data_IF_429640846070
#
_entry.id   IF_429640846070
#
_cell.length_a   1.000
_cell.length_b   1.000
_cell.length_c   1.000
_cell.angle_alpha   90.00
_cell.angle_beta   90.00
_cell.angle_gamma   90.00
#
_symmetry.space_group_name_H-M   'P 1'
#
loop_
_entity.id
_entity.type
_entity.pdbx_description
1 polymer ?
#
# COMPACT_ATOMS: atom_id res chain seq x y z
N UNK A 1 51.03 -37.07 -54.77
CA UNK A 1 49.87 -37.25 -55.35
C UNK A 1 49.02 -37.93 -54.59
N UNK A 2 47.94 -37.34 -54.09
CA UNK A 2 46.88 -38.38 -53.65
C UNK A 2 45.80 -36.81 -53.26
N UNK A 3 45.02 -37.17 -54.02
CA UNK A 3 43.50 -36.54 -53.07
C UNK A 3 42.67 -37.45 -52.60
N UNK A 4 42.15 -36.84 -51.62
CA UNK A 4 41.03 -36.76 -50.61
C UNK A 4 40.51 -36.02 -49.33
N UNK A 5 39.66 -35.25 -49.57
CA UNK A 5 38.28 -36.21 -49.88
C UNK A 5 37.31 -35.28 -48.73
N UNK A 6 36.73 -34.21 -48.98
CA UNK A 6 35.97 -33.44 -47.97
C UNK A 6 34.64 -34.10 -48.00
N UNK A 7 34.36 -34.62 -46.62
CA UNK A 7 32.85 -34.77 -46.71
C UNK A 7 32.24 -33.76 -45.49
N UNK A 8 31.81 -32.98 -45.65
CA UNK A 8 30.50 -32.31 -45.02
C UNK A 8 29.53 -33.12 -44.70
N UNK A 9 29.12 -33.55 -43.22
CA UNK A 9 27.95 -34.02 -42.31
C UNK A 9 27.32 -32.94 -42.41
N UNK A 10 26.18 -32.57 -42.56
CA UNK A 10 25.42 -31.05 -42.45
C UNK A 10 24.19 -31.73 -41.49
N UNK A 11 24.25 -31.43 -40.49
CA UNK A 11 23.39 -31.84 -39.47
C UNK A 11 22.23 -31.23 -39.49
N UNK A 12 21.12 -31.61 -40.48
CA UNK A 12 19.77 -31.08 -41.08
C UNK A 12 19.34 -30.75 -39.69
N UNK A 13 18.38 -29.68 -38.61
CA UNK A 13 16.97 -30.04 -38.14
C UNK A 13 17.25 -29.76 -37.27
N UNK A 14 16.98 -28.29 -36.48
CA UNK A 14 16.39 -28.14 -35.17
C UNK A 14 14.72 -27.28 -35.53
N UNK A 15 14.24 -28.44 -34.89
CA UNK A 15 12.41 -28.14 -34.99
C UNK A 15 12.53 -26.95 -34.45
N UNK A 16 12.45 -25.70 -34.79
CA UNK A 16 12.15 -24.37 -34.18
C UNK A 16 10.25 -24.50 -34.44
N UNK A 17 9.80 -24.83 -33.50
CA UNK A 17 8.40 -25.02 -33.16
C UNK A 17 8.08 -23.34 -33.41
N UNK A 18 8.09 -22.77 -34.28
CA UNK A 18 7.84 -21.52 -34.14
C UNK A 18 6.06 -21.24 -33.85
N UNK A 19 5.78 -20.88 -32.30
CA UNK A 19 4.68 -20.67 -31.95
C UNK A 19 4.42 -19.54 -32.59
N UNK A 20 3.68 -19.45 -33.33
CA UNK A 20 2.97 -18.45 -34.19
C UNK A 20 1.78 -17.72 -32.66
N UNK A 21 1.92 -16.60 -32.79
CA UNK A 21 0.79 -15.35 -32.35
C UNK A 21 0.52 -14.90 -31.00
N UNK A 22 1.78 -15.27 -29.90
CA UNK A 22 1.43 -13.93 -28.93
C UNK A 22 2.10 -12.93 -29.21
N UNK A 23 1.56 -11.93 -29.64
CA UNK A 23 2.10 -10.43 -29.44
C UNK A 23 1.76 -10.56 -28.02
N UNK A 24 3.02 -10.03 -27.33
CA UNK A 24 2.68 -9.36 -25.94
C UNK A 24 1.80 -7.93 -25.86
N UNK A 25 0.70 -8.12 -25.39
CA UNK A 25 -0.12 -7.18 -25.21
C UNK A 25 0.10 -6.84 -24.47
N UNK A 26 0.29 -5.62 -24.27
CA UNK A 26 0.59 -3.84 -24.09
C UNK A 26 -0.40 -4.09 -22.65
N UNK A 27 0.55 -3.75 -21.29
CA UNK A 27 -0.27 -4.03 -20.20
C UNK A 27 -1.55 -2.76 -20.13
N UNK A 28 -2.91 -2.48 -19.91
CA UNK A 28 -3.63 -1.78 -19.75
C UNK A 28 -3.31 -0.82 -18.86
N UNK A 29 -3.56 0.41 -18.69
CA UNK A 29 -3.25 1.25 -17.81
C UNK A 29 -4.42 1.56 -16.91
N UNK A 30 -4.52 1.32 -15.28
CA UNK A 30 -5.85 1.59 -14.89
C UNK A 30 -6.37 3.28 -14.93
N UNK A 31 -7.36 3.54 -14.88
CA UNK A 31 -8.18 4.63 -14.87
C UNK A 31 -7.67 5.58 -16.28
N UNK A 32 -7.81 4.68 -17.71
CA UNK A 32 -7.84 4.99 -18.74
C UNK A 32 -9.06 4.06 -19.61
N UNK A 33 -9.62 5.02 -20.95
CA UNK A 33 -10.68 4.91 -21.32
C UNK A 33 -10.67 2.79 -21.52
N UNK A 34 -9.12 2.43 -21.92
CA UNK A 34 -9.09 1.02 -21.76
C UNK A 34 -9.22 -0.10 -20.35
N UNK A 35 -9.28 0.34 -19.58
CA UNK A 35 -9.33 0.55 -18.79
C UNK A 35 -10.98 -0.14 -18.08
N UNK A 36 -11.97 -0.06 -18.83
CA UNK A 36 -13.71 -0.10 -18.90
C UNK A 36 -14.15 -1.65 -18.35
N UNK A 37 -14.57 -1.75 -17.02
CA UNK A 37 -15.40 -3.16 -16.83
C UNK A 37 -15.78 -4.06 -17.98
N UNK A 38 -16.14 -4.99 -18.74
CA UNK A 38 -15.69 -5.70 -19.84
C UNK A 38 -15.78 -5.34 -20.83
N UNK A 39 -14.86 -4.84 -21.32
CA UNK A 39 -14.02 -4.38 -22.74
C UNK A 39 -13.15 -5.08 -22.23
N UNK A 40 -11.99 -5.11 -21.14
CA UNK A 40 -10.89 -5.90 -20.40
C UNK A 40 -11.11 -7.01 -19.83
N UNK A 41 -10.37 -8.20 -19.43
CA UNK A 41 -10.16 -9.27 -18.44
C UNK A 41 -9.87 -8.44 -17.23
N UNK A 42 -11.17 -8.67 -16.25
CA UNK A 42 -10.50 -7.57 -14.90
C UNK A 42 -9.76 -8.57 -13.57
N UNK A 43 -9.12 -9.54 -14.48
CA UNK A 43 -7.89 -10.17 -13.65
C UNK A 43 -6.52 -9.92 -13.98
N UNK A 44 -6.79 -9.45 -15.18
CA UNK A 44 -5.48 -8.60 -15.82
C UNK A 44 -5.51 -7.30 -16.00
N UNK A 45 -6.16 -6.96 -15.29
CA UNK A 45 -6.76 -5.37 -15.50
C UNK A 45 -6.99 -4.82 -14.12
N UNK A 46 -6.84 -3.88 -13.85
CA UNK A 46 -7.72 -3.29 -12.05
C UNK A 46 -8.64 -2.25 -13.28
N UNK A 47 -10.08 -2.53 -12.87
CA UNK A 47 -10.99 -1.87 -13.54
C UNK A 47 -12.02 -1.12 -12.58
N UNK A 48 -11.83 -1.63 -11.18
CA UNK A 48 -12.70 -1.33 -10.47
C UNK A 48 -11.84 0.19 -9.22
N UNK A 49 -10.48 0.01 -8.54
CA UNK A 49 -9.99 0.52 -7.61
C UNK A 49 -8.93 0.95 -8.43
N UNK A 50 -9.00 1.84 -9.83
CA UNK A 50 -7.64 2.14 -10.38
C UNK A 50 -6.96 2.80 -10.03
N UNK A 51 -7.08 3.44 -9.13
CA UNK A 51 -6.32 4.90 -8.07
C UNK A 51 -6.01 4.06 -7.08
N UNK A 52 -4.62 3.06 -6.98
CA UNK A 52 -4.40 2.56 -6.12
C UNK A 52 -3.12 3.49 -5.43
N UNK A 53 -3.66 3.33 -3.74
CA UNK A 53 -2.56 4.06 -2.82
C UNK A 53 -2.16 3.30 -2.17
N UNK A 54 -0.60 3.65 -1.90
CA UNK A 54 0.30 2.53 -0.80
C UNK A 54 0.73 3.67 0.19
N UNK A 55 0.24 3.05 1.50
CA UNK A 55 -0.07 4.21 2.78
C UNK A 55 1.25 4.16 3.59
N UNK A 56 1.26 4.49 4.16
CA UNK A 56 2.43 4.48 5.37
C UNK A 56 2.13 5.80 6.78
N UNK A 57 2.20 5.04 8.09
CA UNK A 57 2.30 5.34 9.60
C UNK A 57 3.63 5.96 9.61
N UNK A 58 3.66 6.91 10.20
CA UNK A 58 4.67 7.16 11.24
C UNK A 58 3.69 7.22 12.71
N UNK A 59 3.70 5.88 13.35
CA UNK A 59 3.78 5.81 14.65
C UNK A 59 5.24 6.39 15.63
N UNK A 60 4.76 6.93 16.80
CA UNK A 60 5.75 7.25 17.97
C UNK A 60 5.46 6.17 19.16
N UNK A 61 4.84 5.36 19.19
CA UNK A 61 4.24 4.38 20.18
C UNK A 61 3.20 2.83 19.52
N UNK A 62 2.99 1.94 19.79
CA UNK A 62 2.48 0.98 19.43
C UNK A 62 1.45 0.44 20.53
N UNK A 63 1.17 1.02 21.95
CA UNK A 63 0.80 0.83 22.46
C UNK A 63 0.42 -0.30 23.56
N UNK A 64 1.65 -1.31 22.84
CA UNK A 64 1.48 -2.73 23.11
C UNK A 64 2.75 -3.10 23.14
N UNK A 65 4.06 -2.21 23.83
CA UNK A 65 5.38 -2.29 23.90
C UNK A 65 5.39 -3.46 24.74
N UNK A 66 4.71 -3.82 25.98
CA UNK A 66 4.48 -4.60 27.42
C UNK A 66 4.34 -5.89 26.80
N UNK A 67 3.57 -6.08 25.68
CA UNK A 67 3.85 -7.45 24.38
C UNK A 67 4.84 -7.75 23.51
N UNK A 68 5.62 -6.80 23.33
CA UNK A 68 6.70 -6.75 22.21
C UNK A 68 6.71 -6.28 21.33
N UNK A 69 5.03 -5.84 20.82
CA UNK A 69 5.28 -5.03 19.48
C UNK A 69 5.77 -3.75 19.85
N UNK A 70 6.84 -3.49 19.04
CA UNK A 70 7.68 -2.95 18.30
C UNK A 70 7.95 -2.53 17.24
N UNK A 71 8.35 -0.47 16.80
CA UNK A 71 8.76 -0.09 15.47
C UNK A 71 9.31 -0.51 14.81
N UNK A 72 9.55 -0.38 13.83
CA UNK A 72 10.86 -0.66 13.07
C UNK A 72 12.20 0.37 13.29
N UNK A 73 13.27 0.46 13.63
CA UNK A 73 14.13 1.98 13.27
C UNK A 73 13.88 2.33 12.14
N UNK A 74 14.38 3.59 11.69
CA UNK A 74 14.77 4.23 10.91
C UNK A 74 13.59 4.12 9.50
N UNK A 75 12.60 3.73 10.05
CA UNK A 75 11.68 3.33 9.09
C UNK A 75 9.94 3.81 9.43
N UNK A 76 9.37 4.09 8.12
CA UNK A 76 7.66 4.46 8.56
C UNK A 76 7.15 2.64 9.07
N UNK A 77 6.18 2.52 8.91
CA UNK A 77 5.58 1.39 8.67
C UNK A 77 4.52 1.54 7.50
N UNK A 78 4.16 0.06 6.94
CA UNK A 78 3.23 0.16 6.35
C UNK A 78 1.22 0.27 6.98
N UNK A 79 0.70 1.09 5.99
CA UNK A 79 -0.67 1.08 6.43
C UNK A 79 -1.58 0.22 6.01
N UNK A 80 -1.28 0.28 4.40
CA UNK A 80 -2.19 -0.41 3.66
C UNK A 80 -1.73 -0.01 2.18
N UNK A 81 -2.69 -0.78 1.15
CA UNK A 81 -2.99 -0.74 -0.07
C UNK A 81 -4.74 -0.79 -0.25
N UNK A 82 -4.36 0.68 -1.16
CA UNK A 82 -6.30 1.16 -1.23
C UNK A 82 -6.51 1.01 -2.81
N UNK A 83 -7.65 0.38 -3.12
CA UNK A 83 -8.19 0.92 -4.30
C UNK A 83 -9.20 1.84 -3.99
N UNK A 84 -8.81 3.14 -4.55
CA UNK A 84 -9.74 4.15 -4.75
C UNK A 84 -10.29 4.13 -6.06
N UNK A 85 -11.25 4.72 -6.61
CA UNK A 85 -12.08 4.47 -8.18
C UNK A 85 -11.10 6.25 -8.60
N UNK A 86 -11.05 5.90 -10.15
CA UNK A 86 -10.18 7.36 -10.60
C UNK A 86 -10.68 8.36 -10.51
N UNK A 87 -12.04 8.92 -9.60
CA UNK A 87 -12.12 10.22 -9.20
C UNK A 87 -11.83 10.47 -7.75
N UNK A 88 -11.17 9.88 -7.87
CA UNK A 88 -11.12 10.08 -5.77
C UNK A 88 -11.66 9.95 -4.61
N UNK A 89 -13.00 9.27 -5.23
CA UNK A 89 -13.88 8.98 -4.17
C UNK A 89 -13.56 7.25 -4.02
N UNK A 90 -14.05 6.78 -3.16
CA UNK A 90 -13.61 5.43 -2.57
C UNK A 90 -14.69 4.31 -2.38
N UNK A 91 -14.78 3.40 -2.10
CA UNK A 91 -15.66 2.48 -1.45
C UNK A 91 -14.86 1.21 -0.70
N UNK A 92 -15.59 0.54 0.43
CA UNK A 92 -15.05 -0.59 1.54
C UNK A 92 -16.20 -1.32 1.47
N UNK A 93 -15.64 -2.76 1.79
CA UNK A 93 -16.12 -3.77 2.39
C UNK A 93 -16.74 -4.48 1.51
N UNK A 94 -16.35 -4.97 0.17
CA UNK A 94 -16.74 -4.87 -1.27
C UNK A 94 -17.40 -6.35 -1.61
N UNK A 95 -16.67 -7.43 -0.57
CA UNK A 95 -17.05 -8.75 -0.58
C UNK A 95 -17.06 -9.33 1.21
N UNK A 96 -18.66 -9.30 1.48
CA UNK A 96 -18.54 -10.08 2.93
C UNK A 96 -18.40 -11.64 2.87
N UNK A 97 -18.25 -12.33 2.07
CA UNK A 97 -17.77 -13.51 1.50
C UNK A 97 -16.13 -13.66 2.05
N UNK A 98 -15.03 -12.67 2.46
CA UNK A 98 -13.91 -12.58 2.33
C UNK A 98 -13.53 -11.45 3.53
N UNK A 99 -14.38 -11.04 4.16
CA UNK A 99 -14.44 -10.34 5.52
C UNK A 99 -13.87 -10.99 6.51
N UNK A 100 -12.99 -10.41 7.37
CA UNK A 100 -11.99 -11.00 8.91
C UNK A 100 -12.06 -10.43 9.78
N UNK A 101 -12.38 -8.56 9.46
CA UNK A 101 -12.46 -7.81 10.21
C UNK A 101 -13.01 -7.77 11.43
N UNK A 102 -12.33 -8.08 12.74
CA UNK A 102 -13.38 -8.17 14.02
C UNK A 102 -14.15 -7.02 14.08
N UNK A 103 -13.47 -6.02 14.31
CA UNK A 103 -13.97 -4.60 14.56
C UNK A 103 -14.04 -3.45 13.20
N UNK A 104 -14.82 -3.93 12.44
CA UNK A 104 -15.68 -2.58 11.36
C UNK A 104 -15.42 -1.49 11.94
N UNK A 105 -14.29 -0.62 11.20
CA UNK A 105 -14.58 0.76 10.92
C UNK A 105 -14.30 1.58 10.25
N UNK A 106 -15.11 2.11 9.26
CA UNK A 106 -16.48 2.41 10.01
C UNK A 106 -17.68 0.97 9.70
N UNK A 107 -18.86 0.86 10.55
CA UNK A 107 -19.28 -0.25 10.78
C UNK A 107 -20.41 -0.84 9.69
N UNK A 108 -20.33 0.32 8.67
CA UNK A 108 -21.29 -0.13 7.46
C UNK A 108 -20.47 0.04 5.82
N UNK A 109 -20.69 0.17 4.92
CA UNK A 109 -20.14 -0.28 3.58
C UNK A 109 -20.22 1.10 3.32
N UNK A 110 -20.63 2.38 3.42
CA UNK A 110 -20.28 4.08 3.10
C UNK A 110 -20.18 4.48 3.77
N UNK A 111 -19.60 4.29 5.26
CA UNK A 111 -19.39 5.07 6.46
C UNK A 111 -20.08 5.39 7.05
N UNK A 112 -21.59 5.33 6.40
CA UNK A 112 -22.65 6.57 6.75
C UNK A 112 -23.90 5.76 7.46
N UNK A 113 -24.70 6.05 8.08
CA UNK A 113 -25.86 5.45 8.76
C UNK A 113 -26.59 4.37 7.50
N UNK A 114 -26.80 5.19 6.54
CA UNK A 114 -27.43 4.28 5.27
C UNK A 114 -26.73 3.34 4.72
N UNK A 115 -25.70 2.92 4.97
CA UNK A 115 -24.44 2.31 4.52
C UNK A 115 -24.96 0.81 4.65
N UNK A 116 -24.65 -0.41 4.08
CA UNK A 116 -25.14 -1.53 4.61
C UNK A 116 -24.01 -1.73 6.10
N UNK A 117 -24.61 -2.61 6.83
CA UNK A 117 -24.08 -3.00 8.05
C UNK A 117 -22.81 -3.82 8.00
N UNK A 118 -21.40 -4.01 8.32
CA UNK A 118 -20.48 -4.96 7.97
C UNK A 118 -20.36 -5.40 9.69
N UNK A 119 -21.01 -6.69 9.27
CA UNK A 119 -20.75 -7.45 10.56
C UNK A 119 -19.41 -7.87 11.17
N UNK A 120 -19.58 -7.63 12.78
CA UNK A 120 -17.52 -8.38 12.93
C UNK A 120 -17.71 -10.20 12.95
N UNK A 121 -16.27 -9.88 12.23
CA UNK A 121 -15.92 -11.24 11.93
C UNK A 121 -15.36 -11.71 13.39
N UNK A 122 -16.00 -13.30 13.89
CA UNK A 122 -15.99 -13.96 14.58
C UNK A 122 -14.88 -15.14 14.69
N UNK A 123 -14.26 -15.75 13.63
CA UNK A 123 -13.33 -16.73 13.33
C UNK A 123 -11.80 -16.30 13.77
N UNK A 124 -11.01 -17.54 13.10
CA UNK A 124 -9.51 -17.18 13.07
C UNK A 124 -9.06 -16.02 12.71
N UNK A 125 -8.15 -15.73 13.74
CA UNK A 125 -7.15 -14.34 12.36
C UNK A 125 -6.92 -14.82 11.00
N UNK A 126 -6.45 -13.98 10.65
CA UNK A 126 -5.41 -13.82 9.14
C UNK A 126 -4.68 -14.45 9.20
N UNK A 127 -3.85 -14.08 10.64
CA UNK A 127 -2.72 -14.96 10.60
C UNK A 127 -2.28 -16.14 11.06
N UNK A 128 -3.29 -16.86 11.08
CA UNK A 128 -4.07 -18.17 11.40
C UNK A 128 -3.77 -19.09 10.17
N UNK A 129 -4.63 -18.30 9.29
CA UNK A 129 -4.48 -18.57 7.60
C UNK A 129 -2.99 -18.49 6.78
N UNK A 130 -2.76 -17.27 7.24
CA UNK A 130 -1.32 -17.54 6.74
C UNK A 130 -0.24 -17.95 7.41
N UNK A 131 -0.21 -18.78 8.24
CA UNK A 131 0.27 -19.85 8.84
C UNK A 131 0.47 -21.41 8.15
N UNK A 132 -1.17 -21.37 7.93
CA UNK A 132 -1.90 -22.70 7.39
C UNK A 132 -1.17 -22.80 5.63
N UNK A 133 -0.59 -21.34 5.03
CA UNK A 133 0.34 -21.40 3.81
C UNK A 133 1.37 -22.29 4.12
N UNK A 134 2.10 -22.45 5.55
CA UNK A 134 3.58 -22.63 5.67
C UNK A 134 4.26 -22.08 5.36
N UNK A 135 5.65 -22.03 4.70
CA UNK A 135 6.85 -21.78 4.60
C UNK A 135 6.91 -19.80 3.90
N UNK A 136 6.02 -19.80 2.88
CA UNK A 136 5.64 -18.54 2.55
C UNK A 136 5.27 -17.36 3.32
N UNK A 137 4.19 -18.18 3.93
CA UNK A 137 3.03 -17.02 5.12
C UNK A 137 4.06 -17.22 6.19
N UNK A 138 4.58 -17.96 6.54
CA UNK A 138 5.65 -17.67 7.82
C UNK A 138 6.54 -16.27 7.49
N UNK A 139 7.03 -16.60 6.85
CA UNK A 139 8.16 -15.56 6.06
C UNK A 139 7.42 -14.30 5.94
N UNK A 140 6.24 -14.16 5.48
CA UNK A 140 5.25 -13.10 5.15
C UNK A 140 4.99 -12.18 6.40
N UNK A 141 4.23 -13.49 7.25
CA UNK A 141 3.99 -12.83 8.96
C UNK A 141 5.44 -12.40 9.66
N UNK A 142 6.34 -12.99 9.57
CA UNK A 142 8.06 -12.04 10.02
C UNK A 142 8.08 -10.55 9.55
N UNK A 143 7.53 -10.83 8.28
CA UNK A 143 7.95 -9.26 7.68
C UNK A 143 6.72 -8.57 8.47
N UNK A 144 5.76 -8.65 8.14
CA UNK A 144 4.27 -7.70 9.02
C UNK A 144 4.13 -7.62 10.51
N UNK A 145 4.97 -9.13 10.76
CA UNK A 145 5.44 -8.12 12.15
C UNK A 145 6.34 -7.17 12.44
N UNK A 146 7.15 -6.97 11.54
CA UNK A 146 8.01 -5.91 11.95
C UNK A 146 7.74 -5.01 10.94
N UNK A 147 7.29 -4.45 10.38
CA UNK A 147 6.85 -3.19 9.08
C UNK A 147 5.53 -3.16 9.15
N UNK A 148 4.24 -3.55 9.74
CA UNK A 148 2.90 -3.06 9.26
C UNK A 148 2.45 -3.47 10.70
N UNK A 149 2.94 -2.40 11.02
CA UNK A 149 2.65 -2.69 13.03
C UNK A 149 1.41 -1.82 13.07
N UNK A 150 0.70 -2.29 13.92
CA UNK A 150 -1.04 -1.37 14.20
C UNK A 150 -0.32 -0.77 15.70
N UNK A 151 -1.11 0.09 15.71
CA UNK A 151 -1.31 1.48 17.25
C UNK A 151 -2.36 1.02 17.57
N UNK A 152 -2.46 0.42 19.22
CA UNK A 152 -3.35 0.18 20.45
C UNK A 152 -4.21 -1.18 20.09
N UNK A 153 -3.65 -1.37 19.15
CA UNK A 153 -4.67 -2.70 18.98
C UNK A 153 -3.23 -4.34 18.31
N UNK A 154 -3.56 -5.37 18.35
CA UNK A 154 -3.00 -6.57 17.81
C UNK A 154 -2.49 -6.29 16.47
N UNK A 155 -1.45 -6.87 15.61
CA UNK A 155 -1.40 -6.11 14.37
C UNK A 155 -2.13 -7.04 13.39
N UNK A 156 -2.77 -8.21 14.06
CA UNK A 156 -3.30 -9.16 13.06
C UNK A 156 -4.89 -8.40 13.07
N UNK A 157 -5.64 -7.78 13.38
CA UNK A 157 -6.75 -6.75 13.61
C UNK A 157 -6.22 -5.68 12.49
N UNK A 158 -5.54 -5.25 12.80
CA UNK A 158 -5.08 -4.42 11.46
C UNK A 158 -5.05 -4.89 10.08
N UNK A 159 -4.46 -5.81 9.92
CA UNK A 159 -4.18 -6.72 8.55
C UNK A 159 -5.97 -7.45 8.37
N UNK A 160 -6.70 -7.53 9.29
CA UNK A 160 -7.83 -7.73 8.93
C UNK A 160 -8.75 -6.99 8.12
N UNK A 161 -8.54 -5.81 9.27
CA UNK A 161 -9.21 -4.57 8.71
C UNK A 161 -8.94 -4.27 7.41
N UNK A 162 -7.25 -3.95 6.90
CA UNK A 162 -6.69 -3.62 5.57
C UNK A 162 -7.37 -4.86 4.31
N UNK A 163 -7.37 -5.85 4.73
CA UNK A 163 -7.78 -7.05 3.36
C UNK A 163 -9.58 -6.99 3.41
N UNK A 164 -10.32 -6.57 4.89
CA UNK A 164 -11.20 -7.13 4.61
C UNK A 164 -12.23 -5.51 3.74
N UNK A 165 -11.64 -4.85 4.30
CA UNK A 165 -12.03 -3.34 3.81
C UNK A 165 -11.58 -2.75 2.66
N UNK A 166 -10.40 -3.00 2.37
CA UNK A 166 -9.82 -2.54 0.77
C UNK A 166 -8.83 -3.58 -0.14
N UNK A 167 -8.89 -4.67 -0.01
CA UNK A 167 -8.47 -6.07 -0.59
C UNK A 167 -9.27 -6.28 -1.27
N UNK A 168 -10.54 -6.55 -0.29
CA UNK A 168 -12.15 -6.90 -1.78
C UNK A 168 -12.31 -6.12 -2.62
N UNK A 169 -12.24 -4.75 -2.52
CA UNK A 169 -12.06 -3.78 -3.46
C UNK A 169 -11.36 -3.77 -4.71
N UNK A 170 -10.63 -4.66 -4.94
CA UNK A 170 -9.71 -4.37 -6.07
C UNK A 170 -10.54 -5.85 -7.27
N UNK A 171 -10.72 -5.69 -8.23
CA UNK A 171 -11.06 -6.49 -8.72
C UNK A 171 -10.25 -7.42 -9.46
N UNK A 172 -8.68 -7.34 -9.72
CA UNK A 172 -7.63 -7.96 -9.78
C UNK A 172 -7.41 -9.08 -8.33
N UNK A 173 -7.79 -9.09 -7.47
CA UNK A 173 -7.57 -9.70 -5.88
C UNK A 173 -9.00 -10.70 -6.03
N UNK A 174 -10.13 -10.31 -6.96
CA UNK A 174 -11.36 -11.91 -6.75
C UNK A 174 -10.91 -13.18 -6.48
N UNK A 175 -11.47 -14.13 -5.91
CA UNK A 175 -11.15 -15.12 -5.92
C UNK A 175 -10.99 -15.98 -7.47
N UNK A 176 -11.64 -15.82 -8.08
CA UNK A 176 -12.13 -16.11 -9.81
C UNK A 176 -11.14 -15.58 -10.58
N UNK A 177 -10.00 -15.30 -10.17
CA UNK A 177 -8.81 -14.49 -10.69
C UNK A 177 -7.77 -15.35 -10.62
N UNK A 178 -8.35 -16.46 -9.23
CA UNK A 178 -6.67 -17.46 -9.33
C UNK A 178 -7.36 -18.60 -9.89
N UNK A 179 -5.95 -19.24 -10.56
CA UNK A 179 -6.91 -20.50 -10.98
C UNK A 179 -7.13 -21.01 -10.00
N UNK A 180 -7.92 -22.29 -10.57
CA UNK A 180 -8.04 -23.92 -10.22
C UNK A 180 -6.83 -24.56 -9.39
N UNK A 181 -5.56 -24.21 -10.13
CA UNK A 181 -4.48 -24.94 -9.72
C UNK A 181 -3.64 -24.00 -8.21
N UNK A 182 -3.96 -22.97 -8.85
CA UNK A 182 -3.29 -22.15 -7.24
C UNK A 182 -4.48 -21.65 -5.99
N UNK A 183 -5.79 -22.10 -6.72
CA UNK A 183 -6.99 -22.22 -5.26
C UNK A 183 -6.61 -22.70 -4.29
N UNK A 184 -5.38 -22.98 -3.18
CA UNK A 184 -4.96 -23.13 -1.87
C UNK A 184 -6.25 -22.27 -1.32
N UNK A 185 -6.67 -22.78 -0.45
CA UNK A 185 -7.46 -21.64 0.53
C UNK A 185 -6.88 -20.60 1.25
N UNK A 186 -7.19 -19.58 0.66
CA UNK A 186 -6.63 -18.26 1.90
C UNK A 186 -5.05 -17.65 0.82
N UNK A 187 -5.93 -18.01 -0.70
CA UNK A 187 -4.12 -17.74 -1.39
C UNK A 187 -4.05 -15.96 -1.70
N UNK A 188 -5.75 -15.78 -1.94
CA UNK A 188 -5.47 -14.38 -1.82
C UNK A 188 -5.12 -13.60 -1.10
N UNK A 189 -5.38 -14.00 0.32
CA UNK A 189 -4.80 -13.17 1.57
C UNK A 189 -3.42 -13.49 1.38
N UNK A 190 -2.53 -14.54 0.70
CA UNK A 190 -1.11 -14.66 1.16
C UNK A 190 -0.85 -13.31 -0.06
N UNK A 191 -1.37 -13.20 -1.56
CA UNK A 191 -1.02 -12.41 -2.43
C UNK A 191 -1.25 -10.91 -2.27
N UNK A 192 -2.49 -10.88 -1.54
CA UNK A 192 -2.46 -9.26 -1.09
C UNK A 192 -1.14 -8.53 -0.05
N UNK A 193 -1.28 -9.25 0.85
CA UNK A 193 -0.06 -8.88 1.72
C UNK A 193 1.41 -8.81 1.54
N UNK A 194 1.74 -10.16 0.35
CA UNK A 194 2.85 -9.91 -0.54
C UNK A 194 3.42 -8.70 -1.11
N UNK A 195 2.04 -8.50 -2.21
CA UNK A 195 1.70 -6.92 -3.07
C UNK A 195 2.24 -5.95 -2.04
N UNK A 196 1.27 -6.00 -1.11
CA UNK A 196 1.17 -4.60 -0.02
C UNK A 196 2.66 -4.15 0.20
N UNK A 197 2.97 -5.17 0.95
CA UNK A 197 4.69 -5.44 0.68
C UNK A 197 5.29 -4.81 0.20
N UNK A 198 5.61 -5.61 -0.92
CA UNK A 198 6.18 -4.92 -2.26
C UNK A 198 6.06 -3.54 -2.57
N UNK A 199 4.81 -2.93 -3.02
CA UNK A 199 4.85 -1.66 -3.18
C UNK A 199 5.46 -0.92 -1.79
N UNK A 200 5.09 -0.79 -0.34
CA UNK A 200 5.92 -0.64 0.32
C UNK A 200 7.46 -0.54 0.27
N UNK A 201 7.84 -1.53 0.05
CA UNK A 201 9.65 -2.03 -0.35
C UNK A 201 10.31 -0.93 -1.04
N UNK A 202 9.46 -0.37 -2.12
CA UNK A 202 9.27 1.00 -3.26
C UNK A 202 10.16 2.03 -2.73
N UNK A 203 9.39 2.69 -1.53
CA UNK A 203 9.16 3.62 -0.79
C UNK A 203 9.63 3.92 0.34
N UNK A 204 10.96 3.59 1.00
CA UNK A 204 11.84 4.19 1.55
C UNK A 204 11.35 5.89 2.10
N UNK A 205 10.45 6.06 2.70
CA UNK A 205 9.69 7.62 3.23
C UNK A 205 11.16 8.05 4.09
N UNK A 206 11.47 7.32 5.20
CA UNK A 206 12.35 7.39 5.84
C UNK A 206 13.72 7.87 5.57
N UNK A 207 14.56 7.26 4.57
CA UNK A 207 15.57 6.99 3.90
C UNK A 207 15.49 8.67 3.18
N UNK A 208 14.53 8.82 2.23
CA UNK A 208 14.46 9.98 1.62
C UNK A 208 14.67 11.42 2.28
N UNK A 209 13.66 11.18 3.66
CA UNK A 209 13.44 12.27 3.98
C UNK A 209 14.85 12.80 5.11
N UNK A 210 15.44 11.90 5.65
CA UNK A 210 16.75 11.65 6.45
C UNK A 210 17.96 12.39 5.65
N UNK A 211 17.82 11.72 4.29
CA UNK A 211 18.83 12.60 2.84
C UNK A 211 18.68 14.30 2.88
N UNK A 212 17.55 14.67 3.34
CA UNK A 212 17.55 15.97 3.00
C UNK A 212 17.41 16.55 4.55
N UNK A 213 17.77 15.90 5.08
CA UNK A 213 17.85 16.52 6.66
C UNK A 213 16.41 16.84 7.64
N UNK A 214 15.35 16.20 7.11
CA UNK A 214 14.43 15.85 7.75
C UNK A 214 14.29 14.67 8.86
N UNK A 215 14.65 14.96 9.90
CA UNK A 215 14.53 13.63 10.59
C UNK A 215 13.77 13.62 11.72
N UNK A 216 13.43 12.45 12.46
CA UNK A 216 12.71 12.59 13.58
C UNK A 216 13.22 13.48 14.47
N UNK A 217 12.75 14.80 15.19
CA UNK A 217 12.83 15.59 16.18
C UNK A 217 12.09 16.23 17.47
N UNK A 218 11.40 16.12 18.34
CA UNK A 218 11.28 16.44 19.56
C UNK A 218 11.43 18.48 19.45
N UNK A 219 12.40 18.85 18.82
CA UNK A 219 12.88 20.37 18.87
C UNK A 219 13.05 20.90 17.49
N UNK A 220 12.99 20.34 16.85
CA UNK A 220 12.89 20.41 15.49
C UNK A 220 11.36 20.20 14.69
N UNK A 221 10.98 21.30 13.80
CA UNK A 221 9.59 21.40 13.11
C UNK A 221 10.12 21.66 11.48
N UNK A 222 9.24 21.51 10.75
CA UNK A 222 9.61 21.13 9.38
C UNK A 222 8.00 22.43 8.81
N UNK A 223 8.38 22.69 7.25
CA UNK A 223 7.29 23.28 7.01
C UNK A 223 6.96 21.94 5.79
N UNK A 224 5.69 22.14 5.78
CA UNK A 224 4.69 20.96 5.32
C UNK A 224 5.50 21.17 3.64
N UNK A 225 5.45 21.70 2.71
CA UNK A 225 6.50 21.82 1.35
C UNK A 225 7.67 21.38 1.04
N UNK A 226 8.50 21.36 2.89
CA UNK A 226 10.03 20.83 2.32
C UNK A 226 9.77 19.13 1.87
N UNK A 227 9.05 18.70 3.10
CA UNK A 227 8.55 17.43 3.07
C UNK A 227 7.68 16.79 1.73
N UNK A 228 7.05 17.73 1.59
CA UNK A 228 6.33 17.30 0.46
C UNK A 228 6.80 17.31 -0.90
N UNK A 229 7.98 18.23 -0.90
CA UNK A 229 8.78 18.74 -2.30
C UNK A 229 10.08 17.40 -2.54
N UNK A 230 10.63 17.04 -0.87
CA UNK A 230 11.58 15.76 -0.79
C UNK A 230 10.69 14.60 -1.26
N UNK A 231 10.03 14.33 -0.95
CA UNK A 231 9.12 13.07 -1.33
C UNK A 231 8.54 13.03 -2.51
N UNK A 232 8.32 14.09 -3.36
CA UNK A 232 8.10 14.41 -4.40
C UNK A 232 9.07 13.95 -5.29
N UNK A 233 10.27 14.73 -5.30
CA UNK A 233 11.56 14.25 -5.71
C UNK A 233 11.55 13.08 -6.38
N UNK A 234 11.46 11.93 -5.58
CA UNK A 234 11.33 10.50 -5.47
C UNK A 234 10.48 9.73 -5.46
N UNK A 235 9.31 10.24 -6.42
CA UNK A 235 7.76 9.90 -6.42
C UNK A 235 7.76 10.40 -7.94
N UNK A 236 8.61 10.74 -9.15
CA UNK A 236 8.53 11.32 -10.37
C UNK A 236 7.70 12.80 -10.21
N UNK A 237 8.34 13.61 -8.79
CA UNK A 237 7.79 14.90 -9.06
C UNK A 237 6.19 14.76 -8.85
N UNK A 238 5.48 13.64 -8.48
CA UNK A 238 4.36 13.45 -8.10
C UNK A 238 4.38 13.91 -6.61
N UNK A 239 3.44 14.94 -6.20
CA UNK A 239 3.13 15.44 -4.50
C UNK A 239 2.78 14.26 -3.46
N UNK A 240 2.70 13.36 -3.01
CA UNK A 240 2.14 12.65 -1.89
C UNK A 240 1.15 13.17 -0.76
N UNK A 241 0.44 12.69 -0.58
CA UNK A 241 -0.72 12.78 0.54
C UNK A 241 0.26 13.36 2.22
N UNK A 242 0.17 13.95 3.01
CA UNK A 242 0.85 13.82 4.06
C UNK A 242 -0.32 13.89 4.90
N UNK A 243 -0.80 13.08 5.88
CA UNK A 243 -1.66 12.92 7.31
C UNK A 243 -0.93 13.52 8.17
N UNK A 244 -1.33 14.76 8.67
CA UNK A 244 -1.00 14.81 10.25
C UNK A 244 -2.27 14.52 11.18
N UNK A 245 -1.84 14.61 12.34
CA UNK A 245 -2.95 14.47 13.61
C UNK A 245 -2.42 15.39 14.94
N UNK A 246 -3.03 15.33 15.64
CA UNK A 246 -2.62 15.93 17.42
C UNK A 246 -3.62 17.45 17.34
N UNK A 247 -2.66 18.56 17.68
CA UNK A 247 -3.44 19.86 18.03
C UNK A 247 -3.36 20.71 16.57
N UNK A 248 -4.40 20.99 16.46
CA UNK A 248 -4.03 21.79 15.24
C UNK A 248 -3.62 23.49 15.49
N UNK A 249 -2.67 23.69 14.57
CA UNK A 249 -1.92 24.97 14.77
C UNK A 249 -2.47 26.22 15.16
N UNK A 250 -3.84 26.44 14.99
CA UNK A 250 -4.15 27.61 15.69
C UNK A 250 -4.71 27.73 16.73
N UNK A 251 -4.50 26.06 17.60
CA UNK A 251 -4.63 25.39 18.91
C UNK A 251 -3.14 25.67 19.86
N UNK A 252 -1.87 25.98 18.85
CA UNK A 252 -0.77 25.89 19.51
C UNK A 252 -0.69 27.41 19.82
N UNK A 253 0.43 27.65 20.87
CA UNK A 253 0.97 29.22 21.18
C UNK A 253 1.72 29.47 20.06
N UNK A 254 2.43 29.33 19.35
CA UNK A 254 2.72 29.73 17.98
C UNK A 254 1.87 30.05 16.79
N UNK A 255 0.79 29.25 16.59
CA UNK A 255 -0.31 29.46 15.53
C UNK A 255 -1.61 30.47 16.57
N UNK A 256 -1.70 30.96 17.34
CA UNK A 256 -2.60 31.47 18.03
C UNK A 256 -2.84 32.97 17.11
N UNK A 257 -4.32 33.07 17.11
CA UNK A 257 -4.66 33.84 16.06
C UNK A 257 -4.62 33.33 14.45
N UNK A 258 -4.05 32.54 14.50
CA UNK A 258 -3.53 32.34 12.90
C UNK A 258 -5.25 31.45 12.18
N UNK A 259 -5.21 31.60 11.16
CA UNK A 259 -6.72 31.26 10.18
C UNK A 259 -6.14 28.92 10.02
N UNK A 260 -4.86 28.90 9.84
CA UNK A 260 -4.27 27.71 9.91
C UNK A 260 -4.87 26.71 10.85
N UNK A 261 -6.00 25.98 10.20
CA UNK A 261 -6.10 24.73 11.11
C UNK A 261 -5.98 23.42 10.86
N UNK A 262 -4.67 23.49 10.32
CA UNK A 262 -4.38 22.14 10.03
C UNK A 262 -3.22 21.28 11.14
N UNK A 263 -3.52 20.37 11.06
CA UNK A 263 -2.80 19.27 12.39
C UNK A 263 -1.00 19.68 12.48
N UNK A 264 -0.85 19.39 13.32
CA UNK A 264 0.67 19.47 13.98
C UNK A 264 1.58 18.25 13.68
N UNK A 265 0.89 17.19 13.92
CA UNK A 265 2.11 16.42 14.15
C UNK A 265 2.03 15.44 12.94
N UNK A 266 2.74 15.07 12.06
CA UNK A 266 2.71 14.02 10.69
C UNK A 266 3.09 12.78 11.08
N UNK A 267 2.23 11.84 10.86
CA UNK A 267 1.30 10.45 11.32
C UNK A 267 1.14 9.66 9.83
N UNK A 268 0.97 10.38 8.20
CA UNK A 268 0.85 9.57 7.44
C UNK A 268 1.78 10.17 6.19
N UNK A 269 1.89 9.25 5.51
CA UNK A 269 2.26 9.63 3.85
C UNK A 269 1.95 8.55 2.90
N UNK A 270 0.48 9.03 1.91
CA UNK A 270 0.63 8.53 0.57
C UNK A 270 0.51 8.68 -0.59
N UNK A 271 1.31 7.64 -0.75
CA UNK A 271 1.91 7.79 -2.53
C UNK A 271 0.38 6.60 -3.35
N UNK A 272 0.73 7.86 -4.41
CA UNK A 272 -0.96 7.55 -5.73
C UNK A 272 -0.47 6.75 -6.95
N UNK A 273 -0.48 6.05 -7.25
CA UNK A 273 -0.59 4.89 -8.57
C UNK A 273 -1.79 4.90 -9.50
N UNK A 274 -1.40 4.89 -11.16
CA UNK A 274 -2.48 4.39 -11.59
C UNK A 274 -1.38 2.94 -11.84
N UNK A 275 -1.99 1.66 -12.48
CA UNK A 275 -1.56 0.28 -12.37
C UNK A 275 -1.27 -0.17 -13.24
N UNK A 276 -0.25 -0.61 -14.19
CA UNK A 276 -0.14 -1.60 -15.92
C UNK A 276 -0.53 -2.58 -15.67
N UNK A 277 -2.07 -3.16 -15.95
CA UNK A 277 -2.25 -4.60 -16.07
C UNK A 277 -2.73 -4.93 -14.43
N UNK A 278 -2.31 -6.22 -13.70
CA UNK A 278 -2.85 -6.18 -12.57
C UNK A 278 -2.31 -5.69 -11.60
N UNK A 279 -2.57 -5.39 -10.44
CA UNK A 279 -1.82 -4.64 -9.24
C UNK A 279 -0.33 -5.44 -8.86
N UNK A 280 -1.27 -6.82 -8.79
CA UNK A 280 -0.17 -7.98 -8.32
C UNK A 280 0.77 -7.66 -9.51
N UNK A 281 0.93 -7.00 -10.02
CA UNK A 281 2.49 -6.98 -11.48
C UNK A 281 3.72 -5.89 -10.60
N UNK A 282 3.19 -4.98 -9.75
CA UNK A 282 3.76 -3.89 -9.31
C UNK A 282 4.16 -3.04 -10.64
N UNK A 283 3.66 -2.83 -11.26
CA UNK A 283 3.60 -1.88 -12.02
C UNK A 283 3.01 -0.53 -12.49
N UNK A 284 3.35 0.14 -10.79
CA UNK A 284 2.92 1.42 -10.71
C UNK A 284 3.38 2.70 -11.60
N UNK A 285 1.98 3.61 -12.30
CA UNK A 285 2.95 4.88 -12.64
C UNK A 285 2.61 5.85 -11.89
N UNK A 286 3.85 6.51 -11.07
CA UNK A 286 3.03 7.79 -10.08
C UNK A 286 2.11 8.26 -10.31
N UNK A 287 1.38 9.05 -9.27
CA UNK A 287 -0.08 10.27 -9.56
C UNK A 287 0.29 10.82 -8.56
N UNK A 288 0.00 12.21 -8.70
CA UNK A 288 -0.02 12.94 -7.39
C UNK A 288 -1.11 12.79 -6.48
N UNK A 289 -1.41 13.00 -5.26
CA UNK A 289 -2.84 13.25 -4.42
C UNK A 289 -3.56 14.19 -4.87
N UNK A 290 -3.01 15.33 -5.43
CA UNK A 290 -3.86 16.66 -6.22
C UNK A 290 -4.71 15.76 -7.78
N UNK A 291 -4.37 14.65 -8.13
CA UNK A 291 -4.84 13.93 -9.36
C UNK A 291 -6.72 14.22 -10.20
N UNK A 292 -6.85 14.60 -8.33
CA UNK A 292 -8.91 14.68 -8.21
C UNK A 292 -9.05 15.64 -8.41
N UNK A 293 -8.36 16.85 -7.97
CA UNK A 293 -8.55 18.46 -7.38
C UNK A 293 -8.60 17.96 -5.54
N UNK A 294 -8.08 17.19 -4.99
CA UNK A 294 -8.62 16.18 -3.33
C UNK A 294 -7.76 17.39 -2.67
N UNK A 295 -7.93 17.37 -1.39
CA UNK A 295 -6.86 17.82 -0.33
C UNK A 295 -5.70 16.70 -0.24
N UNK A 296 -4.47 17.72 -0.45
CA UNK A 296 -3.28 16.98 -0.37
C UNK A 296 -2.20 16.79 0.84
N UNK A 297 -2.93 17.48 1.91
CA UNK A 297 -3.03 17.16 3.22
C UNK A 297 -4.18 17.16 4.17
N UNK A 298 -3.51 16.96 5.99
CA UNK A 298 -4.25 17.81 6.69
C UNK A 298 -3.94 18.11 7.27
N UNK A 299 -2.15 18.57 7.49
CA UNK A 299 -1.45 19.50 7.71
C UNK A 299 -1.34 20.76 8.14
N UNK A 300 -0.87 21.05 8.91
CA UNK A 300 -1.22 22.91 9.08
C UNK A 300 0.61 23.14 7.93
N UNK A 301 -0.05 24.37 7.36
CA UNK A 301 0.60 25.20 6.44
C UNK A 301 1.73 26.13 6.59
N UNK A 302 1.56 26.83 7.62
CA UNK A 302 2.10 27.86 8.26
C UNK A 302 3.79 27.13 8.36
N UNK A 303 4.66 28.36 8.19
CA UNK A 303 6.13 27.82 8.35
C UNK A 303 6.71 27.40 9.35
N UNK A 304 7.44 26.16 9.79
CA UNK A 304 7.62 25.55 10.36
C UNK A 304 6.53 24.60 11.94
N UNK A 305 5.25 24.77 10.82
CA UNK A 305 4.10 24.01 11.98
C UNK A 305 4.27 22.15 11.85
N UNK A 306 4.97 22.02 11.15
CA UNK A 306 4.40 20.21 11.11
C UNK A 306 5.98 19.69 12.08
N UNK A 307 5.42 19.01 12.67
CA UNK A 307 6.39 18.45 14.14
C UNK A 307 6.58 16.94 13.43
N UNK A 308 7.70 16.51 12.98
CA UNK A 308 8.03 14.60 12.54
C UNK A 308 8.63 14.29 14.10
N UNK A 309 7.80 13.64 14.94
CA UNK A 309 8.64 13.55 16.22
C UNK A 309 9.46 12.24 16.59
N UNK A 310 10.40 12.12 17.43
CA UNK A 310 10.54 11.05 17.87
C UNK A 310 9.92 10.01 18.46
N UNK A 311 10.50 8.66 17.92
CA UNK A 311 9.84 7.41 18.57
C UNK A 311 9.81 7.62 20.65
N UNK A 312 8.69 7.04 21.45
CA UNK A 312 8.57 7.40 22.28
C UNK A 312 9.48 6.08 23.26
N UNK A 313 10.44 6.25 24.10
CA UNK A 313 11.44 5.09 24.69
C UNK A 313 10.84 4.32 24.65
N UNK A 314 11.73 3.51 24.30
CA UNK A 314 11.27 1.78 24.51
C UNK A 314 10.78 1.43 23.20
N UNK A 315 9.54 2.07 22.59
CA UNK A 315 9.08 1.59 21.47
C UNK A 315 9.75 1.14 20.35
N UNK A 316 10.96 1.32 20.17
CA UNK A 316 11.45 1.12 18.69
C UNK A 316 11.97 -0.84 19.25
N UNK A 317 12.88 -1.04 18.00
CA UNK A 317 12.98 -2.67 17.84
C UNK A 317 15.01 -2.02 18.09
N UNK A 318 15.61 -2.63 18.43
CA UNK A 318 16.93 -2.15 18.55
C UNK A 318 17.03 -2.61 17.20
N UNK A 319 17.96 -1.82 16.60
CA UNK A 319 18.69 -1.29 15.35
C UNK A 319 20.05 -2.48 15.42
#
# INVERSE_FOLDING_TARGET
>A
MARFGLFGLAVAGSVQTALAGCKPHKPVLSCSAEAESGLVDSCKVETFGGLVLSTQFWDTYTGLESEGQLLPANSFTLHGLWPDFCNGSWTQYCDFARQYDPKPDPNTTTGKPDGVPVPPYTGPSVDTFLTALGHPGHKLLAWMNKYWIAQKQPNHQLWAHEFSKHATCFSTFAPSCFSHKDLKKHQDLLTFFDVSAQYFKFLPTYDWLAAADITPSNTTSYTLVDIQSTLASHHDGQVPYLGCSGKRYNETEAGKGSLDNGFTALTEVWYYYHVYGPVQAGKGKPVGADINGGSISSCAKAEGAVWYYERAKGSERKA
#
